data_IF_280010233121
#
_entry.id   IF_280010233121
#
_cell.length_a   1.000
_cell.length_b   1.000
_cell.length_c   1.000
_cell.angle_alpha   90.00
_cell.angle_beta   90.00
_cell.angle_gamma   90.00
#
_symmetry.space_group_name_H-M   'P 1'
#
loop_
_entity.id
_entity.type
_entity.pdbx_description
1 polymer ?
#
# COMPACT_ATOMS: atom_id res chain seq x y z
N UNK A 1 -17.73 -10.09 14.43
CA UNK A 1 -15.77 -10.07 14.11
C UNK A 1 -15.40 -9.68 15.38
N UNK A 2 -14.55 -10.25 16.17
CA UNK A 2 -13.91 -10.16 17.17
C UNK A 2 -12.88 -8.93 17.20
N UNK A 3 -12.74 -7.93 18.53
CA UNK A 3 -11.65 -7.04 18.56
C UNK A 3 -10.04 -7.71 18.53
N UNK A 4 -10.20 -9.04 18.17
CA UNK A 4 -9.16 -9.14 17.98
C UNK A 4 -8.62 -9.43 16.84
N UNK A 5 -9.99 -9.95 16.09
CA UNK A 5 -9.98 -10.23 14.42
C UNK A 5 -9.73 -8.70 13.78
N UNK A 6 -10.29 -7.39 14.51
CA UNK A 6 -10.07 -5.99 13.80
C UNK A 6 -8.86 -5.82 13.89
N UNK A 7 -7.82 -5.74 14.94
CA UNK A 7 -6.73 -5.60 15.48
C UNK A 7 -5.49 -6.45 14.34
N UNK A 8 -5.84 -7.46 13.99
CA UNK A 8 -4.98 -7.90 13.39
C UNK A 8 -5.24 -7.78 11.63
N UNK A 9 -6.27 -7.60 11.58
CA UNK A 9 -6.84 -6.80 10.14
C UNK A 9 -5.71 -5.60 9.93
N UNK A 10 -6.04 -4.70 10.72
CA UNK A 10 -5.42 -3.75 11.13
C UNK A 10 -3.65 -3.78 11.03
N UNK A 11 -3.01 -4.78 11.51
CA UNK A 11 -1.59 -4.75 11.47
C UNK A 11 -1.33 -5.72 10.22
N UNK A 12 -1.92 -6.23 9.59
CA UNK A 12 -1.75 -6.78 8.25
C UNK A 12 -1.75 -6.11 6.96
N UNK A 13 -2.68 -4.86 6.99
CA UNK A 13 -2.93 -3.96 6.19
C UNK A 13 -1.54 -2.79 6.56
N UNK A 14 -1.17 -2.63 6.93
CA UNK A 14 -0.18 -1.37 8.10
C UNK A 14 1.22 -2.43 6.90
N UNK A 15 1.63 -3.53 7.17
CA UNK A 15 2.77 -4.28 7.15
C UNK A 15 2.47 -4.29 5.30
N UNK A 16 1.66 -5.16 4.58
CA UNK A 16 1.20 -4.75 3.46
C UNK A 16 1.25 -3.80 2.82
N UNK A 17 1.06 -2.51 3.24
CA UNK A 17 1.63 -1.08 2.95
C UNK A 17 2.84 -1.12 2.65
N UNK A 18 3.50 -1.42 3.58
CA UNK A 18 5.16 -0.73 3.52
C UNK A 18 5.92 -1.49 2.79
N UNK A 19 5.37 -3.01 2.73
CA UNK A 19 5.70 -3.58 1.92
C UNK A 19 5.81 -3.42 0.40
N UNK A 20 5.07 -2.92 0.01
CA UNK A 20 4.41 -2.89 -1.27
C UNK A 20 4.73 -1.53 -1.51
N UNK A 21 4.87 -0.67 -0.90
CA UNK A 21 5.98 0.94 -1.00
C UNK A 21 7.05 0.60 -1.46
N UNK A 22 8.03 -0.24 -0.74
CA UNK A 22 9.44 -0.94 -0.79
C UNK A 22 9.86 -1.77 -1.78
N UNK A 23 9.09 -2.19 -2.42
CA UNK A 23 8.84 -3.39 -3.29
C UNK A 23 8.36 -3.30 -4.70
N UNK A 24 7.63 -2.53 -4.69
CA UNK A 24 6.59 -2.57 -6.11
C UNK A 24 6.21 -1.03 -6.58
N UNK A 25 6.33 0.10 -5.85
CA UNK A 25 5.54 1.55 -6.01
C UNK A 25 6.64 1.94 -7.06
N UNK A 26 5.73 2.57 -7.88
CA UNK A 26 6.02 2.57 -9.16
C UNK A 26 5.29 3.55 -9.76
N UNK A 27 6.15 4.94 -10.92
CA UNK A 27 5.15 5.91 -11.95
C UNK A 27 3.65 4.56 -12.21
N UNK A 28 4.08 3.45 -13.00
CA UNK A 28 2.83 2.19 -13.42
C UNK A 28 1.87 2.07 -12.05
N UNK A 29 2.31 1.55 -11.13
CA UNK A 29 1.73 1.15 -10.56
C UNK A 29 1.14 2.44 -9.55
N UNK A 30 1.24 3.68 -9.44
CA UNK A 30 0.61 5.12 -9.29
C UNK A 30 -0.43 5.22 -10.94
N UNK A 31 -0.30 5.37 -11.91
CA UNK A 31 -1.81 5.28 -12.50
C UNK A 31 -2.50 3.90 -12.26
N UNK A 32 -2.08 2.31 -12.12
CA UNK A 32 -2.46 1.29 -11.80
C UNK A 32 -3.80 1.70 -10.63
N UNK A 33 -3.29 1.92 -9.69
CA UNK A 33 -4.22 2.52 -8.44
C UNK A 33 -4.95 3.94 -8.84
N UNK A 34 -4.43 4.81 -9.72
CA UNK A 34 -5.52 6.50 -8.98
C UNK A 34 -5.65 6.94 -10.51
N UNK A 35 -5.25 6.25 -11.90
CA UNK A 35 -5.71 6.24 -12.98
C UNK A 35 -5.56 7.97 -13.36
N UNK A 36 -6.65 8.69 -13.47
CA UNK A 36 -6.61 10.21 -14.43
C UNK A 36 -6.10 10.96 -13.27
N UNK A 37 -5.63 10.18 -12.17
CA UNK A 37 -5.24 11.28 -11.36
C UNK A 37 -4.11 11.35 -10.38
N UNK A 38 -3.29 10.18 -11.27
CA UNK A 38 -1.67 9.55 -10.92
C UNK A 38 -0.85 10.28 -11.35
N UNK A 39 -1.10 11.22 -12.15
CA UNK A 39 0.24 12.72 -12.42
C UNK A 39 0.00 13.58 -10.88
N UNK A 40 -0.95 14.08 -10.09
CA UNK A 40 -1.23 14.55 -8.81
C UNK A 40 -0.63 14.11 -8.12
N UNK A 41 -0.97 12.64 -8.08
CA UNK A 41 -0.38 11.59 -6.57
C UNK A 41 1.10 11.48 -6.83
N UNK A 42 1.54 11.11 -7.83
CA UNK A 42 2.69 10.80 -8.13
C UNK A 42 3.95 12.19 -8.14
N UNK A 43 3.15 13.34 -8.13
CA UNK A 43 3.93 14.37 -8.09
C UNK A 43 4.01 14.88 -6.79
N UNK A 44 2.87 14.34 -5.75
CA UNK A 44 3.10 14.33 -4.12
C UNK A 44 4.43 13.56 -3.59
N UNK A 45 3.94 12.32 -4.42
CA UNK A 45 5.46 11.15 -4.31
C UNK A 45 6.86 11.91 -4.08
N UNK A 46 6.81 12.26 -5.26
CA UNK A 46 8.05 12.87 -5.30
C UNK A 46 8.48 14.32 -4.61
N UNK A 47 7.64 14.87 -4.12
CA UNK A 47 7.63 15.80 -3.42
C UNK A 47 8.34 15.02 -1.88
N UNK A 48 7.45 14.41 -1.68
CA UNK A 48 7.92 13.39 -0.17
C UNK A 48 8.92 13.18 -0.46
N UNK A 49 9.63 12.39 -1.63
CA UNK A 49 10.78 12.05 -1.57
C UNK A 49 12.01 12.93 -1.64
N UNK A 50 11.99 14.31 -1.90
CA UNK A 50 13.06 15.40 -2.42
C UNK A 50 13.80 14.98 -1.13
N UNK A 51 13.23 15.45 0.38
CA UNK A 51 14.30 15.88 1.30
C UNK A 51 14.73 14.54 1.62
N UNK A 52 14.44 13.26 1.70
CA UNK A 52 14.79 11.75 1.71
C UNK A 52 13.55 11.15 1.78
N UNK A 53 14.36 9.59 0.83
CA UNK A 53 14.07 8.43 0.67
C UNK A 53 13.28 7.90 1.78
N UNK A 54 13.97 8.19 3.37
CA UNK A 54 13.66 7.95 4.55
C UNK A 54 12.21 8.22 5.13
N UNK A 55 11.50 7.40 5.52
CA UNK A 55 10.23 8.14 6.08
C UNK A 55 9.16 8.85 5.20
N UNK A 56 9.58 8.29 3.76
CA UNK A 56 8.83 9.08 2.83
C UNK A 56 7.50 8.07 2.17
N UNK A 57 7.11 6.78 3.04
CA UNK A 57 6.03 6.31 2.36
C UNK A 57 5.29 6.69 4.00
N UNK A 58 5.76 6.92 5.15
CA UNK A 58 4.58 7.86 6.01
C UNK A 58 4.23 9.11 5.57
N UNK A 59 5.22 9.98 5.17
CA UNK A 59 5.00 11.05 5.29
C UNK A 59 3.74 11.29 3.71
N UNK A 60 4.00 10.59 2.96
CA UNK A 60 3.54 9.96 1.58
C UNK A 60 1.83 9.79 2.24
N UNK A 61 1.32 8.61 3.14
CA UNK A 61 0.21 8.28 3.11
C UNK A 61 -0.42 9.22 4.13
N UNK A 62 0.04 10.11 5.39
CA UNK A 62 -0.32 11.42 5.61
C UNK A 62 -0.60 12.02 4.89
N UNK A 63 -0.37 12.68 3.89
CA UNK A 63 -0.94 13.83 2.39
C UNK A 63 -1.68 13.10 1.64
N UNK A 64 -2.25 12.10 1.81
CA UNK A 64 -3.44 11.86 0.77
C UNK A 64 -4.18 11.95 1.31
N UNK A 65 -5.79 11.88 0.84
CA UNK A 65 -7.44 11.79 1.01
C UNK A 65 -7.14 10.28 1.88
N UNK A 66 -8.44 10.44 2.28
CA UNK A 66 -9.28 8.73 3.19
C UNK A 66 -9.11 8.18 2.24
N UNK A 67 -9.85 8.62 1.57
CA UNK A 67 -9.75 7.50 0.09
C UNK A 67 -9.04 7.09 -1.20
N UNK A 68 -8.06 7.69 -0.77
CA UNK A 68 -7.23 7.43 -1.94
C UNK A 68 -5.60 7.01 -1.04
N UNK A 69 -6.02 6.89 0.73
CA UNK A 69 -5.30 6.03 1.71
C UNK A 69 -5.88 4.43 1.20
N UNK A 70 -6.89 4.82 0.90
CA UNK A 70 -8.19 3.03 0.80
C UNK A 70 -7.67 2.79 -0.15
N UNK A 71 -7.88 3.39 -1.27
CA UNK A 71 -7.32 2.53 -3.07
C UNK A 71 -5.93 2.28 -2.34
N UNK A 72 -4.89 2.43 -1.63
CA UNK A 72 -3.72 1.85 -1.67
C UNK A 72 -3.37 1.27 -1.17
N UNK A 73 -3.85 0.63 0.01
CA UNK A 73 -3.97 0.06 1.02
C UNK A 73 -4.25 -1.13 0.56
N UNK A 74 -6.12 -1.32 -0.40
CA UNK A 74 -6.53 -2.43 -1.15
C UNK A 74 -4.97 -2.50 -2.03
N UNK A 75 -5.09 -2.10 -2.37
CA UNK A 75 -4.28 -2.66 -3.83
C UNK A 75 -2.32 -3.17 -2.99
N UNK A 76 -2.28 -2.54 -1.97
CA UNK A 76 -1.15 -3.07 -1.26
C UNK A 76 -1.58 -4.82 -0.93
N UNK A 77 -2.50 -4.79 -0.25
CA UNK A 77 -3.37 -6.04 0.29
C UNK A 77 -3.44 -6.95 -0.84
N UNK A 78 -4.26 -6.04 -2.02
CA UNK A 78 -4.28 -7.68 -2.82
C UNK A 78 -3.42 -8.36 -3.35
N UNK A 79 -2.00 -7.42 -3.46
CA UNK A 79 -0.40 -8.11 -3.95
C UNK A 79 -0.13 -8.75 -2.34
N UNK A 80 -0.19 -8.62 -1.24
CA UNK A 80 0.98 -8.52 -0.08
C UNK A 80 -0.29 -8.80 0.81
N UNK A 81 -1.49 -9.47 1.18
CA UNK A 81 -2.13 -9.85 2.05
C UNK A 81 -1.45 -11.16 2.29
N UNK A 82 -0.98 -11.27 3.45
CA UNK A 82 -0.44 -12.86 4.30
C UNK A 82 -1.34 -13.61 4.15
N UNK A 83 -2.06 -13.63 3.89
CA UNK A 83 -3.08 -15.17 3.44
C UNK A 83 -3.35 -14.63 2.11
N UNK A 84 -2.45 -15.20 0.97
CA UNK A 84 -1.93 -16.08 0.01
C UNK A 84 -1.94 -17.04 0.84
N UNK A 85 -2.35 -17.79 1.49
CA UNK A 85 -2.34 -19.62 1.87
C UNK A 85 -1.85 -20.11 0.63
N UNK A 86 -0.25 -20.53 1.16
CA UNK A 86 -0.38 -22.05 1.51
C UNK A 86 -1.51 -22.69 0.81
N UNK A 87 -2.04 -22.06 -0.37
CA UNK A 87 -2.33 -23.34 -1.38
C UNK A 87 -1.27 -23.59 -2.32
N UNK A 88 -0.25 -23.87 -2.50
CA UNK A 88 0.10 -24.50 -3.68
C UNK A 88 1.36 -25.67 -3.16
N UNK A 89 0.78 -26.40 -1.67
CA UNK A 89 1.43 -27.63 -0.98
C UNK A 89 0.06 -28.62 -0.46
N UNK A 90 -0.34 -28.64 -1.25
CA UNK A 90 -1.09 -30.22 -1.62
C UNK A 90 -1.39 -30.57 -3.17
N UNK A 91 -0.23 -31.62 -3.13
CA UNK A 91 -0.41 -32.61 -3.95
C UNK A 91 1.57 -32.93 -4.81
N UNK A 92 1.78 -33.61 -3.73
CA UNK A 92 3.24 -34.76 -4.60
C UNK A 92 2.81 -35.82 -3.61
#
# INVERSE_FOLDING_TARGET
MTEMGRNRKATDNVSSYFFYMWNRWSHEECEAVYGNMSAHIWSKWCAVCKPSAWGAAERFYAELSDGNRQLLVERAVSLYDGRREKEECINI
#
